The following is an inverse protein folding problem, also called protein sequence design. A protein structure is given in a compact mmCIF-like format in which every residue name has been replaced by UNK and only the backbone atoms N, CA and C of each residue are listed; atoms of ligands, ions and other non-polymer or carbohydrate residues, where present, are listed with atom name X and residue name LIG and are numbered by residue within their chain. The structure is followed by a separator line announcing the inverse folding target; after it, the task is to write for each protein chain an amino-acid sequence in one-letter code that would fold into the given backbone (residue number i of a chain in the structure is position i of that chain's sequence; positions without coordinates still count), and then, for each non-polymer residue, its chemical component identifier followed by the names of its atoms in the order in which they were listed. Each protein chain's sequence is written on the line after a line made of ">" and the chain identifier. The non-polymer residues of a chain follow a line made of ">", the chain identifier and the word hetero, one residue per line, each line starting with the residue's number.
data_IF_691544939214
#
_entry.id   IF_691544939214
#
_cell.length_a   1.000
_cell.length_b   1.000
_cell.length_c   1.000
_cell.angle_alpha   90.00
_cell.angle_beta   90.00
_cell.angle_gamma   90.00
#
_symmetry.space_group_name_H-M   'P 1'
#
loop_
_entity.id
_entity.type
_entity.pdbx_description
1 polymer ?
#
# COMPACT_ATOMS: atom_id res chain seq x y z
N UNK A 1 -4.49 14.97 20.59
CA UNK A 1 -4.42 15.86 20.41
C UNK A 1 -5.23 16.19 18.99
N UNK A 2 -6.58 17.08 19.00
CA UNK A 2 -8.01 17.14 18.73
C UNK A 2 -8.01 17.35 17.26
N UNK A 3 -8.72 16.45 16.21
CA UNK A 3 -8.68 16.49 15.13
C UNK A 3 -9.79 17.69 15.17
N UNK A 4 -9.02 18.56 14.76
CA UNK A 4 -10.35 19.48 14.27
C UNK A 4 -10.68 19.37 13.22
N UNK A 5 -11.82 18.77 12.47
CA UNK A 5 -12.29 19.40 11.43
C UNK A 5 -12.35 20.67 10.43
N UNK A 6 -11.29 20.80 9.34
CA UNK A 6 -11.59 22.44 9.21
C UNK A 6 -12.64 23.06 8.94
N UNK A 7 -13.99 23.49 9.45
CA UNK A 7 -15.10 23.82 8.67
C UNK A 7 -15.06 24.85 7.95
N UNK A 8 -15.95 25.08 6.85
CA UNK A 8 -16.22 26.16 6.13
C UNK A 8 -15.80 27.00 6.67
N UNK A 9 -16.40 27.62 8.04
CA UNK A 9 -16.18 28.97 8.51
C UNK A 9 -14.39 29.20 9.43
N UNK A 10 -13.68 28.19 9.45
CA UNK A 10 -12.35 28.31 9.77
C UNK A 10 -11.55 28.62 7.87
N UNK A 11 -11.82 27.75 7.15
CA UNK A 11 -11.13 28.23 5.82
C UNK A 11 -11.40 29.34 5.25
N UNK A 12 -12.66 30.10 6.00
CA UNK A 12 -13.16 31.65 5.34
C UNK A 12 -12.44 32.24 6.47
N UNK A 13 -12.21 32.35 7.51
CA UNK A 13 -11.38 32.90 8.51
C UNK A 13 -9.87 33.20 7.77
N UNK A 14 -9.30 31.78 7.72
CA UNK A 14 -7.93 31.58 7.33
C UNK A 14 -8.05 32.55 5.77
N UNK A 15 -9.31 32.25 4.62
CA UNK A 15 -8.72 33.79 3.63
C UNK A 15 -8.98 34.87 3.79
N UNK A 16 -9.39 35.27 5.40
CA UNK A 16 -10.02 36.83 5.63
C UNK A 16 -8.72 37.46 6.16
N UNK A 17 -7.14 36.44 6.70
CA UNK A 17 -6.38 36.62 7.48
C UNK A 17 -5.39 36.65 6.54
N UNK A 18 -5.50 35.86 5.57
CA UNK A 18 -4.53 35.92 4.34
C UNK A 18 -5.05 36.85 3.44
N UNK A 19 -5.96 37.28 3.01
CA UNK A 19 -6.27 38.97 2.42
C UNK A 19 -5.79 40.34 3.35
N UNK A 20 -5.46 40.41 4.59
CA UNK A 20 -5.00 41.09 5.54
C UNK A 20 -3.30 41.52 4.99
N UNK A 21 -2.79 40.19 5.05
CA UNK A 21 -1.55 39.48 4.35
C UNK A 21 -1.01 40.47 3.04
N UNK A 22 0.33 41.05 3.09
CA UNK A 22 1.14 41.27 1.60
C UNK A 22 1.10 40.20 0.87
N UNK A 23 0.59 38.76 0.55
CA UNK A 23 1.12 37.64 0.69
C UNK A 23 0.21 37.43 -0.68
N UNK A 24 0.92 36.28 -2.25
CA UNK A 24 0.25 36.14 -2.84
C UNK A 24 -0.06 34.92 -3.20
N UNK A 25 1.24 33.93 -2.05
CA UNK A 25 0.80 32.78 -2.53
C UNK A 25 1.24 32.30 -0.60
N UNK A 26 0.01 31.18 -0.24
CA UNK A 26 0.03 30.26 0.93
C UNK A 26 0.03 28.86 0.37
N UNK A 27 1.13 28.05 1.27
CA UNK A 27 1.27 26.46 1.00
C UNK A 27 0.85 26.22 2.83
N UNK A 28 -0.02 25.39 2.80
CA UNK A 28 -0.36 24.82 4.16
C UNK A 28 -0.02 23.73 3.66
N UNK A 29 0.80 22.86 5.06
CA UNK A 29 1.27 21.31 4.73
C UNK A 29 0.51 21.10 6.22
N UNK A 30 -0.07 19.93 6.10
CA UNK A 30 -0.43 19.28 7.61
C UNK A 30 -0.09 17.73 7.60
N UNK A 31 -0.84 16.74 8.29
CA UNK A 31 -0.21 15.52 8.40
C UNK A 31 -1.71 14.84 7.25
N UNK A 32 -2.81 15.46 7.36
CA UNK A 32 -4.02 15.42 7.03
C UNK A 32 -4.42 16.09 5.63
N UNK A 33 -3.90 17.01 5.29
CA UNK A 33 -4.13 17.80 4.11
C UNK A 33 -2.97 18.88 4.16
N UNK A 34 -3.11 18.89 2.66
CA UNK A 34 -2.54 20.52 2.02
C UNK A 34 -2.98 21.64 1.69
N UNK A 35 -2.96 22.76 2.06
CA UNK A 35 -4.36 23.80 0.68
C UNK A 35 -3.18 24.45 0.15
N UNK A 36 -3.11 25.00 -0.99
CA UNK A 36 -2.30 25.73 -1.75
C UNK A 36 -3.33 27.19 -2.44
N UNK A 37 -3.11 28.23 -1.73
CA UNK A 37 -3.73 29.21 -1.92
C UNK A 37 -3.15 30.31 -2.82
N UNK A 38 -3.56 30.55 -4.19
CA UNK A 38 -2.77 31.64 -4.61
C UNK A 38 -3.88 32.60 -4.91
N UNK A 39 -3.34 34.22 -5.13
CA UNK A 39 -3.98 35.20 -5.20
C UNK A 39 -3.49 35.49 -7.01
N UNK A 40 -4.75 35.28 -7.62
CA UNK A 40 -4.19 35.60 -9.34
C UNK A 40 -4.41 36.77 -9.24
N UNK A 41 -4.15 37.71 -9.87
CA UNK A 41 -4.16 39.06 -10.36
C UNK A 41 -3.43 39.72 -11.46
N UNK A 42 -4.15 39.86 -12.22
CA UNK A 42 -3.56 41.23 -13.61
C UNK A 42 -2.79 40.72 -15.17
N UNK A 43 -4.24 40.15 -15.81
CA UNK A 43 -4.30 40.38 -16.95
C UNK A 43 -5.78 40.37 -18.07
N UNK A 44 -6.14 40.84 -18.32
CA UNK A 44 -7.58 40.97 -18.90
C UNK A 44 -8.90 40.32 -18.79
N UNK A 45 -9.37 40.72 -17.83
CA UNK A 45 -11.05 40.51 -17.13
C UNK A 45 -11.43 39.29 -16.91
N UNK A 46 -11.03 38.68 -16.07
CA UNK A 46 -10.98 37.96 -15.40
C UNK A 46 -11.48 38.20 -13.62
N UNK A 47 -12.62 37.58 -13.33
CA UNK A 47 -12.64 38.01 -11.45
C UNK A 47 -11.89 37.75 -10.64
N UNK A 48 -11.79 39.35 -9.93
CA UNK A 48 -10.39 39.25 -9.20
C UNK A 48 -11.17 38.32 -7.69
N UNK A 49 -10.50 37.19 -7.31
CA UNK A 49 -10.14 36.32 -6.29
C UNK A 49 -9.30 35.43 -6.30
N UNK A 50 -9.24 34.56 -5.16
CA UNK A 50 -8.46 33.64 -4.73
C UNK A 50 -8.96 32.01 -5.64
N UNK A 51 -7.69 31.56 -6.19
CA UNK A 51 -7.72 30.35 -6.62
C UNK A 51 -7.58 29.07 -5.64
N UNK A 52 -8.21 28.15 -5.26
CA UNK A 52 -8.08 27.35 -4.38
C UNK A 52 -7.89 26.01 -4.93
N UNK A 53 -6.56 25.08 -5.02
CA UNK A 53 -6.51 23.87 -4.99
C UNK A 53 -6.32 23.11 -3.75
N UNK A 54 -6.90 22.26 -3.79
CA UNK A 54 -6.91 21.57 -2.46
C UNK A 54 -7.29 20.58 -2.83
N UNK A 55 -6.16 19.73 -2.34
CA UNK A 55 -5.73 18.46 -2.53
C UNK A 55 -5.67 17.85 -0.70
N UNK A 56 -6.74 16.72 -0.80
CA UNK A 56 -6.76 16.07 0.44
C UNK A 56 -5.61 15.14 0.11
N UNK A 57 -4.66 14.66 1.46
CA UNK A 57 -4.25 13.24 1.06
C UNK A 57 -4.83 12.12 0.75
N UNK A 58 -4.72 11.86 -0.44
CA UNK A 58 -5.13 10.80 -0.88
C UNK A 58 -4.32 9.69 -0.09
N UNK A 59 -4.90 9.43 0.92
CA UNK A 59 -3.96 8.48 1.82
C UNK A 59 -3.86 7.42 0.90
N UNK A 60 -2.97 7.03 0.28
CA UNK A 60 -2.49 6.50 -0.61
C UNK A 60 -2.62 5.21 -0.46
N UNK A 61 -4.07 5.03 -0.60
CA UNK A 61 -4.71 3.20 -0.65
C UNK A 61 -3.86 2.64 -1.03
N UNK A 62 -3.24 1.75 -0.40
CA UNK A 62 -2.00 1.22 -0.99
C UNK A 62 -2.42 0.48 -2.22
N UNK A 63 -1.98 0.58 -3.43
CA UNK A 63 -2.42 -0.31 -4.60
C UNK A 63 -2.33 -1.22 -3.90
N UNK A 64 -3.77 -2.29 -4.20
CA UNK A 64 -3.31 -3.62 -4.52
C UNK A 64 -2.35 -4.32 -5.31
N UNK A 65 -0.93 -3.74 -5.35
CA UNK A 65 -0.15 -3.92 -5.96
C UNK A 65 0.30 -5.42 -5.63
N UNK A 66 -0.38 -6.58 -5.93
CA UNK A 66 -0.26 -7.65 -6.13
C UNK A 66 0.91 -8.45 -5.63
N UNK A 67 1.68 -8.23 -4.07
CA UNK A 67 2.77 -8.09 -3.91
C UNK A 67 3.45 -9.33 -4.21
N UNK A 68 4.53 -9.31 -5.51
CA UNK A 68 4.92 -10.37 -5.92
C UNK A 68 5.73 -11.02 -4.68
N UNK A 69 6.37 -12.00 -4.49
CA UNK A 69 7.20 -12.59 -3.52
C UNK A 69 8.90 -12.96 -4.19
N UNK A 70 10.05 -12.14 -3.02
CA UNK A 70 10.97 -12.13 -4.34
C UNK A 70 11.42 -13.70 -4.28
N UNK A 71 11.98 -14.08 -5.10
CA UNK A 71 12.77 -15.16 -5.29
C UNK A 71 14.24 -15.51 -5.30
N UNK A 72 14.48 -16.13 -4.27
CA UNK A 72 16.29 -16.65 -3.85
C UNK A 72 16.28 -18.00 -4.68
N UNK A 73 17.95 -18.00 -5.27
CA UNK A 73 18.37 -19.11 -5.33
C UNK A 73 18.72 -19.94 -4.24
N UNK A 74 18.70 -21.33 -4.16
CA UNK A 74 18.68 -21.92 -2.75
C UNK A 74 19.93 -22.76 -3.24
N UNK A 75 20.82 -23.26 -2.32
CA UNK A 75 21.35 -24.39 -2.32
C UNK A 75 20.55 -26.03 -2.66
N UNK A 76 21.18 -26.76 -3.96
CA UNK A 76 20.39 -27.46 -4.69
C UNK A 76 19.60 -27.04 -5.73
N UNK A 77 19.69 -26.29 -5.90
CA UNK A 77 19.25 -25.36 -7.19
C UNK A 77 17.63 -25.26 -6.94
N UNK A 78 16.87 -24.96 -6.19
CA UNK A 78 15.59 -24.84 -5.62
C UNK A 78 15.49 -23.40 -5.73
N UNK A 79 14.41 -22.80 -5.73
CA UNK A 79 13.97 -21.26 -5.43
C UNK A 79 13.37 -21.03 -4.38
N UNK A 80 13.41 -20.22 -3.44
CA UNK A 80 12.87 -19.80 -2.16
C UNK A 80 11.91 -18.36 -2.77
N UNK A 81 10.68 -18.78 -2.43
CA UNK A 81 9.52 -17.77 -2.10
C UNK A 81 9.65 -17.44 -0.98
N UNK A 82 10.17 -16.11 -0.40
CA UNK A 82 9.98 -15.38 0.45
C UNK A 82 8.73 -14.20 0.49
N UNK A 83 8.47 -14.37 1.85
CA UNK A 83 7.70 -13.17 2.83
C UNK A 83 7.65 -12.05 1.77
N UNK A 84 7.47 -11.17 1.19
CA UNK A 84 7.09 -10.04 0.71
C UNK A 84 6.75 -8.90 1.84
N UNK A 85 5.99 -9.14 3.03
CA UNK A 85 6.00 -8.06 4.11
C UNK A 85 6.16 -8.61 5.40
N UNK A 86 6.21 -8.37 6.83
CA UNK A 86 6.14 -9.07 8.17
C UNK A 86 4.77 -9.34 8.34
N UNK A 87 4.10 -10.40 8.82
CA UNK A 87 2.83 -10.87 9.25
C UNK A 87 2.16 -11.78 9.43
N UNK A 88 0.96 -12.08 10.02
CA UNK A 88 0.70 -13.51 9.27
C UNK A 88 0.27 -14.24 8.34
N UNK A 89 0.91 -15.21 8.23
CA UNK A 89 1.11 -16.14 6.98
C UNK A 89 -0.47 -17.10 7.21
N UNK A 90 -1.33 -17.44 6.13
CA UNK A 90 -2.25 -18.14 5.65
C UNK A 90 -2.17 -19.01 4.61
N UNK A 91 -2.50 -20.07 4.79
CA UNK A 91 -2.18 -21.29 3.46
C UNK A 91 -3.57 -21.32 2.88
N UNK A 92 -4.62 -20.26 3.35
CA UNK A 92 -5.85 -21.16 2.89
C UNK A 92 -6.52 -19.18 2.76
N UNK A 93 -7.45 -19.18 2.23
CA UNK A 93 -7.98 -17.48 1.92
C UNK A 93 -8.90 -17.24 3.17
N UNK A 94 -10.10 -18.15 3.77
CA UNK A 94 -10.36 -18.40 4.82
C UNK A 94 -10.46 -19.61 5.95
N UNK A 95 -10.72 -19.52 7.18
CA UNK A 95 -10.54 -20.96 8.20
C UNK A 95 -11.89 -21.82 6.96
N UNK A 96 -11.03 -23.26 7.30
CA UNK A 96 -11.53 -24.51 6.38
C UNK A 96 -11.76 -24.45 5.20
N UNK A 97 -11.38 -23.39 4.41
CA UNK A 97 -10.96 -23.31 2.91
C UNK A 97 -10.04 -24.37 2.61
N UNK A 98 -10.16 -24.62 1.72
CA UNK A 98 -8.68 -25.37 0.99
C UNK A 98 -7.35 -24.35 0.96
N UNK A 99 -6.32 -25.01 0.90
CA UNK A 99 -5.10 -23.97 0.99
C UNK A 99 -5.01 -23.80 -0.75
N UNK A 100 -4.36 -22.78 -0.78
CA UNK A 100 -3.78 -22.11 -1.97
C UNK A 100 -3.02 -23.04 -3.07
N UNK A 101 -2.47 -23.59 -1.80
CA UNK A 101 -1.22 -24.62 -2.74
C UNK A 101 -0.77 -26.38 -2.16
N UNK A 102 -0.28 -27.18 -2.42
CA UNK A 102 0.61 -28.06 -1.43
C UNK A 102 1.24 -28.79 -2.48
N UNK A 103 2.27 -29.45 -1.64
CA UNK A 103 3.32 -29.57 -2.28
C UNK A 103 2.98 -31.02 -3.22
N UNK A 104 3.94 -30.70 -4.50
CA UNK A 104 3.90 -31.10 -5.46
C UNK A 104 2.51 -30.39 -6.29
N UNK A 105 1.97 -29.21 -6.14
CA UNK A 105 1.38 -28.36 -7.00
C UNK A 105 2.08 -27.41 -7.96
N UNK A 106 2.14 -27.55 -9.24
CA UNK A 106 2.48 -26.24 -9.73
C UNK A 106 2.19 -25.10 -10.18
N UNK A 107 3.40 -23.93 -10.13
CA UNK A 107 2.78 -22.89 -9.76
C UNK A 107 3.85 -22.25 -10.89
N UNK A 108 2.59 -21.05 -11.34
CA UNK A 108 3.37 -19.71 -12.18
C UNK A 108 3.74 -18.70 -11.14
N UNK A 109 3.74 -17.67 -12.32
CA UNK A 109 4.67 -16.39 -11.45
C UNK A 109 3.41 -15.85 -10.86
N UNK A 110 2.21 -15.74 -10.94
CA UNK A 110 1.01 -15.15 -11.02
C UNK A 110 0.50 -16.10 -9.68
N UNK A 111 0.78 -17.06 -9.59
CA UNK A 111 0.20 -18.22 -8.72
C UNK A 111 -0.24 -17.49 -7.58
N UNK A 112 -1.46 -17.47 -6.48
CA UNK A 112 -0.86 -16.99 -5.22
C UNK A 112 -0.74 -18.69 -4.28
N UNK A 113 0.02 -18.04 -3.46
CA UNK A 113 0.55 -19.18 -3.12
C UNK A 113 0.29 -19.33 -1.53
N UNK A 114 -0.23 -18.07 -0.95
CA UNK A 114 -0.84 -17.82 0.60
C UNK A 114 -1.15 -16.01 0.66
N UNK A 115 -1.55 -15.83 1.96
CA UNK A 115 -1.54 -14.45 2.16
C UNK A 115 -1.29 -14.07 3.36
N UNK A 116 -1.13 -13.18 3.51
CA UNK A 116 -0.21 -12.23 4.25
C UNK A 116 -1.04 -11.63 4.84
N UNK A 117 -1.62 -11.32 6.53
CA UNK A 117 -2.29 -10.73 7.11
C UNK A 117 -1.27 -9.48 7.98
N UNK A 118 -1.80 -8.30 7.37
CA UNK A 118 -0.54 -7.18 7.92
C UNK A 118 -1.66 -6.04 8.45
N UNK A 119 -2.02 -5.60 9.64
CA UNK A 119 -2.99 -4.82 9.99
C UNK A 119 -4.30 -4.57 9.84
N UNK A 120 -5.01 -6.06 9.76
CA UNK A 120 -6.12 -6.88 9.21
C UNK A 120 -6.36 -6.34 7.81
N UNK A 121 -4.99 -6.09 7.28
CA UNK A 121 -5.24 -6.26 5.52
C UNK A 121 -4.95 -7.59 5.29
N UNK A 122 -5.66 -8.45 4.34
CA UNK A 122 -4.82 -10.04 4.10
C UNK A 122 -4.33 -9.42 2.54
N UNK A 123 -3.40 -9.90 2.54
CA UNK A 123 -2.24 -9.32 1.04
C UNK A 123 -1.94 -10.35 0.64
N UNK A 124 -2.52 -10.99 -1.07
CA UNK A 124 -2.05 -12.46 -1.52
C UNK A 124 -0.73 -11.79 -1.70
N UNK A 125 -0.21 -13.29 -1.77
CA UNK A 125 1.59 -13.48 -2.10
C UNK A 125 1.73 -14.27 -3.04
N UNK A 126 2.17 -14.19 -4.21
CA UNK A 126 2.11 -14.58 -5.23
C UNK A 126 4.00 -15.45 -5.67
N UNK A 127 3.79 -16.60 -6.26
CA UNK A 127 4.78 -17.31 -6.37
C UNK A 127 6.10 -16.80 -6.72
N UNK A 128 6.10 -15.86 -8.13
CA UNK A 128 7.14 -15.33 -8.33
C UNK A 128 7.82 -15.67 -9.23
N UNK A 129 7.63 -17.44 -9.82
CA UNK A 129 8.73 -18.23 -10.11
C UNK A 129 7.51 -19.30 -11.20
N UNK A 130 8.31 -20.20 -11.44
CA UNK A 130 7.38 -21.16 -12.33
C UNK A 130 8.11 -22.19 -11.54
N UNK A 131 7.56 -23.67 -12.07
CA UNK A 131 8.03 -24.90 -11.17
C UNK A 131 7.20 -25.15 -9.79
N UNK A 132 7.13 -26.64 -9.44
CA UNK A 132 6.49 -27.66 -8.83
C UNK A 132 6.62 -26.65 -7.47
N UNK A 133 5.95 -26.73 -6.40
CA UNK A 133 6.07 -26.61 -4.82
C UNK A 133 6.58 -27.86 -4.25
N UNK A 134 7.91 -27.66 -3.99
CA UNK A 134 8.40 -28.85 -2.92
C UNK A 134 8.13 -28.60 -1.47
N UNK A 135 7.97 -28.35 -0.75
CA UNK A 135 8.12 -27.76 0.00
C UNK A 135 7.43 -26.67 0.68
N UNK A 136 6.52 -26.74 1.30
CA UNK A 136 5.98 -25.69 2.35
C UNK A 136 6.37 -25.39 4.07
N UNK A 137 7.06 -24.35 4.00
CA UNK A 137 7.92 -24.29 5.48
C UNK A 137 7.42 -23.36 6.43
N UNK A 138 6.14 -22.78 5.94
CA UNK A 138 5.31 -21.94 7.44
C UNK A 138 3.61 -22.69 7.25
N UNK A 139 4.02 -22.58 8.95
CA UNK A 139 2.02 -23.43 8.93
C UNK A 139 1.08 -22.27 9.03
N UNK A 140 0.15 -22.67 8.55
CA UNK A 140 -0.93 -21.78 8.99
C UNK A 140 -1.47 -21.23 10.07
N UNK A 141 -1.60 -19.53 9.86
CA UNK A 141 -1.39 -18.79 11.05
C UNK A 141 -0.19 -18.76 11.91
N UNK A 142 0.98 -19.08 10.90
CA UNK A 142 2.07 -18.22 11.64
C UNK A 142 2.58 -17.18 11.52
N UNK A 143 3.39 -16.83 12.58
CA UNK A 143 3.77 -15.34 12.23
C UNK A 143 5.31 -15.18 11.12
N UNK A 144 5.52 -14.32 10.44
CA UNK A 144 7.11 -14.76 9.55
C UNK A 144 7.19 -13.09 9.71
N UNK A 145 8.50 -12.81 9.57
CA UNK A 145 9.31 -11.40 9.45
C UNK A 145 9.68 -11.19 7.51
N UNK A 146 10.31 -10.38 7.62
CA UNK A 146 10.00 -9.91 6.00
C UNK A 146 11.77 -10.70 5.55
N UNK A 147 11.41 -11.21 3.98
CA UNK A 147 11.97 -12.23 3.47
C UNK A 147 12.32 -13.71 4.26
N UNK A 148 11.37 -13.80 5.18
CA UNK A 148 11.82 -15.47 5.55
C UNK A 148 10.85 -15.93 4.09
N UNK A 149 11.67 -17.22 4.13
CA UNK A 149 11.59 -18.20 3.05
C UNK A 149 10.33 -19.05 3.60
N UNK A 150 9.34 -18.75 3.03
CA UNK A 150 7.85 -19.75 2.82
C UNK A 150 7.41 -21.13 2.42
N UNK A 151 8.29 -20.96 1.16
CA UNK A 151 8.17 -22.09 0.45
C UNK A 151 9.25 -22.47 -0.64
N UNK A 152 9.78 -24.20 -0.78
CA UNK A 152 11.11 -24.20 -1.61
C UNK A 152 9.85 -24.36 -2.66
N UNK A 153 10.31 -24.17 -4.13
CA UNK A 153 9.89 -24.72 -5.14
C UNK A 153 11.15 -25.30 -6.13
N UNK A 154 10.75 -26.30 -6.83
CA UNK A 154 11.63 -26.93 -7.47
C UNK A 154 11.65 -26.54 -9.10
N UNK A 155 12.52 -25.94 -9.87
CA UNK A 155 12.10 -25.10 -11.13
C UNK A 155 11.58 -25.95 -12.06
N UNK A 156 11.02 -26.15 -13.09
CA UNK A 156 10.68 -27.23 -14.56
C UNK A 156 11.61 -26.94 -15.46
#
# INVERSE_FOLDING_TARGET
>A
MSNLPLTPDAVSEIVAIIDGSGYDRVDIKTDAFRLRLRREGGADNAAEGWTQDWSFAEAEAPAAADKVAPVEELPDGLLGIAAPLPGTFYRAPQPGAPAFVKEGDKVEKDTVVGIIETMKLMNPVHAGCTGTIEKVLVENSEMVDASATIMHVRPD
#
